data_IF_904113534293
#
_entry.id   IF_904113534293
#
_cell.length_a   1.000
_cell.length_b   1.000
_cell.length_c   1.000
_cell.angle_alpha   90.00
_cell.angle_beta   90.00
_cell.angle_gamma   90.00
#
_symmetry.space_group_name_H-M   'P 1'
#
loop_
_entity.id
_entity.type
_entity.pdbx_description
1 polymer ?
2 non-polymer ?
3 non-polymer ?
4 water ?
#
# COMPACT_ATOMS: atom_id res chain seq x y z
N UNK A 1 -20.91 -11.01 10.38
CA UNK A 1 -20.64 -9.70 11.04
C UNK A 1 -20.87 -8.54 10.05
N UNK A 2 -21.64 -7.54 10.47
CA UNK A 2 -22.07 -6.43 9.60
C UNK A 2 -20.86 -5.69 9.04
N UNK A 3 -19.87 -5.35 9.83
CA UNK A 3 -18.75 -4.54 9.34
C UNK A 3 -17.98 -5.39 8.34
N UNK A 4 -17.79 -6.68 8.57
CA UNK A 4 -17.02 -7.49 7.63
C UNK A 4 -17.67 -7.53 6.27
N UNK A 5 -18.99 -7.67 6.23
CA UNK A 5 -19.70 -7.66 4.96
C UNK A 5 -19.63 -6.28 4.32
N UNK A 6 -19.86 -5.21 5.09
CA UNK A 6 -19.82 -3.87 4.52
C UNK A 6 -18.46 -3.56 3.92
N UNK A 7 -17.39 -3.90 4.65
CA UNK A 7 -16.06 -3.58 4.18
C UNK A 7 -15.72 -4.35 2.91
N UNK A 8 -16.15 -5.61 2.84
CA UNK A 8 -15.89 -6.42 1.66
C UNK A 8 -16.62 -5.85 0.44
N UNK A 9 -17.88 -5.47 0.61
CA UNK A 9 -18.64 -4.88 -0.50
C UNK A 9 -17.98 -3.60 -0.97
N UNK A 10 -17.62 -2.74 -0.04
CA UNK A 10 -17.03 -1.46 -0.44
C UNK A 10 -15.69 -1.68 -1.13
N UNK A 11 -14.88 -2.60 -0.60
CA UNK A 11 -13.56 -2.82 -1.17
C UNK A 11 -13.63 -3.41 -2.56
N UNK A 12 -14.48 -4.42 -2.73
CA UNK A 12 -14.62 -5.03 -4.05
C UNK A 12 -15.13 -4.02 -5.07
N UNK A 13 -16.09 -3.19 -4.68
CA UNK A 13 -16.60 -2.17 -5.59
C UNK A 13 -15.52 -1.18 -5.96
N UNK A 14 -14.69 -0.79 -4.98
CA UNK A 14 -13.60 0.14 -5.27
C UNK A 14 -12.62 -0.45 -6.28
N UNK A 15 -12.13 -1.68 -6.01
CA UNK A 15 -11.10 -2.28 -6.85
C UNK A 15 -11.61 -2.49 -8.27
N UNK A 16 -12.88 -2.84 -8.40
CA UNK A 16 -13.50 -3.05 -9.72
C UNK A 16 -13.61 -1.75 -10.50
N UNK A 17 -13.94 -0.66 -9.82
CA UNK A 17 -13.95 0.64 -10.49
C UNK A 17 -12.53 1.11 -10.81
N UNK A 18 -11.59 0.95 -9.89
CA UNK A 18 -10.23 1.55 -10.03
C UNK A 18 -9.43 0.89 -11.14
N UNK A 19 -9.63 -0.40 -11.36
CA UNK A 19 -8.79 -1.16 -12.34
C UNK A 19 -8.92 -0.56 -13.73
N UNK A 20 -10.01 0.15 -14.03
CA UNK A 20 -10.26 0.68 -15.39
C UNK A 20 -9.61 2.04 -15.59
N UNK A 21 -9.14 2.65 -14.52
CA UNK A 21 -8.67 4.05 -14.60
C UNK A 21 -7.26 4.13 -15.22
N UNK A 22 -7.03 5.16 -16.04
CA UNK A 22 -5.71 5.34 -16.67
C UNK A 22 -4.63 5.42 -15.61
N UNK A 23 -3.54 4.69 -15.86
CA UNK A 23 -2.43 4.65 -14.96
C UNK A 23 -2.55 3.61 -13.86
N UNK A 24 -3.67 2.93 -13.73
CA UNK A 24 -3.79 1.88 -12.73
C UNK A 24 -3.30 0.58 -13.30
N UNK A 25 -2.24 0.05 -12.68
CA UNK A 25 -1.61 -1.21 -13.09
C UNK A 25 -2.11 -2.30 -12.15
N UNK A 26 -2.65 -3.37 -12.73
CA UNK A 26 -3.22 -4.47 -11.95
C UNK A 26 -2.31 -5.67 -12.12
N UNK A 27 -1.75 -6.12 -11.01
CA UNK A 27 -0.83 -7.24 -10.97
C UNK A 27 -1.60 -8.54 -10.81
N UNK A 28 -0.97 -9.67 -11.15
CA UNK A 28 -1.67 -10.96 -11.00
C UNK A 28 -2.19 -11.24 -9.61
N UNK A 29 -1.52 -10.74 -8.57
CA UNK A 29 -1.98 -11.00 -7.20
C UNK A 29 -3.25 -10.26 -6.86
N UNK A 30 -3.63 -9.28 -7.67
CA UNK A 30 -4.72 -8.38 -7.33
C UNK A 30 -4.27 -7.04 -6.80
N UNK A 31 -3.00 -6.90 -6.42
CA UNK A 31 -2.47 -5.61 -6.05
C UNK A 31 -2.58 -4.65 -7.23
N UNK A 32 -2.99 -3.42 -6.97
CA UNK A 32 -3.09 -2.37 -7.98
C UNK A 32 -2.11 -1.27 -7.59
N UNK A 33 -1.60 -0.48 -8.53
CA UNK A 33 -0.74 0.67 -8.17
C UNK A 33 -0.83 1.73 -9.26
N UNK A 34 -0.41 2.94 -8.97
CA UNK A 34 -0.40 4.04 -9.93
C UNK A 34 0.87 4.82 -9.65
N UNK A 35 1.64 5.15 -10.66
CA UNK A 35 2.86 5.90 -10.46
C UNK A 35 2.51 7.37 -10.31
N UNK A 36 2.89 7.97 -9.18
CA UNK A 36 2.68 9.39 -8.98
C UNK A 36 3.91 10.20 -9.36
N UNK A 37 5.09 9.67 -9.10
CA UNK A 37 6.35 10.31 -9.52
C UNK A 37 7.39 9.21 -9.67
N UNK A 38 8.05 9.15 -10.83
CA UNK A 38 9.04 8.11 -11.08
C UNK A 38 10.39 8.53 -10.54
N UNK A 39 11.07 7.59 -9.86
CA UNK A 39 12.44 7.75 -9.43
C UNK A 39 13.33 6.88 -10.30
N UNK A 40 14.65 7.13 -10.21
CA UNK A 40 15.66 6.47 -11.01
C UNK A 40 16.62 5.59 -10.23
N UNK A 41 16.31 5.27 -8.98
CA UNK A 41 17.20 4.50 -8.14
C UNK A 41 16.97 3.01 -8.27
N UNK A 42 17.66 2.25 -7.42
CA UNK A 42 17.54 0.80 -7.44
C UNK A 42 16.21 0.37 -6.84
N UNK A 43 15.80 -0.79 -7.24
CA UNK A 43 14.61 -1.43 -6.70
C UNK A 43 15.03 -2.35 -5.55
N UNK A 44 14.36 -2.31 -4.41
CA UNK A 44 14.75 -3.18 -3.31
C UNK A 44 14.46 -4.64 -3.61
N UNK A 45 15.31 -5.49 -3.08
CA UNK A 45 15.04 -6.91 -3.01
C UNK A 45 14.32 -7.28 -1.73
N UNK A 46 13.95 -8.56 -1.64
CA UNK A 46 13.12 -9.05 -0.55
C UNK A 46 13.84 -9.05 0.79
N UNK A 47 15.17 -9.01 0.79
CA UNK A 47 15.97 -9.02 2.01
C UNK A 47 16.44 -7.64 2.39
N UNK A 48 16.13 -6.62 1.58
CA UNK A 48 16.64 -5.27 1.79
C UNK A 48 15.80 -4.54 2.85
N UNK A 49 16.36 -3.43 3.31
CA UNK A 49 15.67 -2.47 4.15
C UNK A 49 15.35 -1.25 3.31
N UNK A 50 14.29 -0.61 3.64
CA UNK A 50 13.88 0.63 2.90
C UNK A 50 13.58 1.76 3.88
N UNK A 51 13.74 3.00 3.46
CA UNK A 51 13.32 4.19 4.23
C UNK A 51 12.23 4.79 3.37
N UNK A 52 11.12 5.16 4.00
CA UNK A 52 9.95 5.62 3.15
C UNK A 52 9.16 6.71 3.86
N UNK A 53 8.41 7.52 3.14
CA UNK A 53 7.40 8.42 3.72
C UNK A 53 6.08 7.78 3.28
N UNK A 54 5.07 7.78 4.11
CA UNK A 54 3.83 7.12 3.55
C UNK A 54 2.59 7.60 4.27
N UNK A 55 1.44 7.46 3.67
CA UNK A 55 0.15 7.66 4.29
C UNK A 55 -0.77 6.53 3.87
N UNK A 56 -1.48 5.96 4.84
CA UNK A 56 -2.43 4.88 4.60
C UNK A 56 -3.82 5.35 4.94
N UNK A 57 -4.76 5.05 4.04
CA UNK A 57 -6.15 5.41 4.23
C UNK A 57 -7.08 4.28 3.82
N UNK A 58 -8.29 4.35 4.34
CA UNK A 58 -9.39 3.49 3.93
C UNK A 58 -10.07 4.09 2.70
N UNK A 59 -10.95 3.30 2.10
CA UNK A 59 -11.63 3.75 0.88
C UNK A 59 -12.47 5.00 1.14
N UNK A 60 -13.03 5.12 2.34
CA UNK A 60 -13.83 6.30 2.65
C UNK A 60 -12.97 7.54 2.92
N UNK A 61 -11.64 7.46 2.75
CA UNK A 61 -10.78 8.60 2.91
C UNK A 61 -10.14 8.75 4.26
N UNK A 62 -10.47 7.90 5.23
CA UNK A 62 -9.96 8.07 6.57
C UNK A 62 -8.50 7.64 6.64
N UNK A 63 -7.65 8.57 7.02
CA UNK A 63 -6.23 8.27 7.20
C UNK A 63 -6.03 7.58 8.55
N UNK A 64 -5.38 6.41 8.56
CA UNK A 64 -5.16 5.65 9.78
C UNK A 64 -3.69 5.63 10.22
N UNK A 65 -2.75 6.00 9.35
CA UNK A 65 -1.34 6.07 9.72
C UNK A 65 -0.62 6.94 8.70
N UNK A 66 0.39 7.68 9.15
CA UNK A 66 1.16 8.51 8.25
C UNK A 66 2.44 8.95 8.91
N UNK A 67 3.47 9.14 8.09
CA UNK A 67 4.69 9.81 8.53
C UNK A 67 4.64 11.32 8.33
N UNK A 68 3.59 11.86 7.75
CA UNK A 68 3.55 13.30 7.42
C UNK A 68 3.59 14.14 8.70
N UNK A 69 4.34 15.22 8.66
CA UNK A 69 4.49 16.18 9.78
C UNK A 69 5.08 15.54 11.03
N UNK A 70 5.74 14.39 10.92
CA UNK A 70 6.36 13.71 12.08
C UNK A 70 7.84 14.08 12.16
N UNK A 71 8.42 14.59 11.07
CA UNK A 71 9.82 14.93 11.05
C UNK A 71 10.77 13.81 10.71
N UNK A 72 10.28 12.59 10.54
CA UNK A 72 11.15 11.45 10.28
C UNK A 72 10.46 10.55 9.27
N UNK A 73 11.23 9.89 8.40
CA UNK A 73 10.67 8.79 7.60
C UNK A 73 10.62 7.54 8.47
N UNK A 74 9.98 6.52 7.94
CA UNK A 74 9.91 5.22 8.59
C UNK A 74 10.83 4.24 7.88
N UNK A 75 11.27 3.22 8.60
CA UNK A 75 12.17 2.19 8.08
C UNK A 75 11.55 0.81 8.27
N UNK A 76 11.63 -0.01 7.24
CA UNK A 76 11.08 -1.35 7.27
C UNK A 76 12.01 -2.30 6.52
N UNK A 77 12.08 -3.54 6.99
CA UNK A 77 12.58 -4.64 6.18
C UNK A 77 11.47 -5.04 5.21
N UNK A 78 11.83 -5.21 3.94
CA UNK A 78 10.85 -5.39 2.88
C UNK A 78 9.91 -6.54 3.17
N UNK A 79 10.41 -7.63 3.75
CA UNK A 79 9.57 -8.80 3.90
C UNK A 79 8.76 -8.82 5.19
N UNK A 80 8.97 -7.86 6.09
CA UNK A 80 8.30 -7.87 7.39
C UNK A 80 7.15 -6.89 7.47
N UNK A 81 6.51 -6.63 6.33
CA UNK A 81 5.31 -5.83 6.26
C UNK A 81 4.25 -6.65 5.52
N UNK A 82 3.08 -6.08 5.39
CA UNK A 82 1.99 -6.83 4.76
C UNK A 82 2.34 -7.21 3.32
N UNK A 83 1.78 -8.29 2.80
CA UNK A 83 2.15 -8.73 1.46
C UNK A 83 2.04 -7.67 0.38
N UNK A 84 1.02 -6.83 0.41
CA UNK A 84 0.91 -5.83 -0.63
C UNK A 84 2.09 -4.87 -0.65
N UNK A 85 2.62 -4.55 0.54
CA UNK A 85 3.80 -3.71 0.60
C UNK A 85 5.05 -4.46 0.17
N UNK A 86 5.22 -5.69 0.63
CA UNK A 86 6.37 -6.50 0.19
C UNK A 86 6.44 -6.59 -1.33
N UNK A 87 5.31 -6.82 -1.98
CA UNK A 87 5.28 -6.94 -3.42
C UNK A 87 5.52 -5.58 -4.07
N UNK A 88 4.81 -4.54 -3.61
CA UNK A 88 4.95 -3.23 -4.25
C UNK A 88 6.37 -2.70 -4.13
N UNK A 89 6.96 -2.77 -2.94
CA UNK A 89 8.28 -2.18 -2.74
C UNK A 89 9.31 -2.73 -3.74
N UNK A 90 9.26 -4.04 -4.01
CA UNK A 90 10.22 -4.67 -4.90
C UNK A 90 10.09 -4.19 -6.34
N UNK A 91 9.02 -3.53 -6.70
CA UNK A 91 8.81 -3.00 -8.06
C UNK A 91 9.20 -1.53 -8.15
N UNK A 92 9.45 -0.89 -7.01
CA UNK A 92 9.65 0.58 -6.99
C UNK A 92 11.11 1.00 -7.06
N UNK A 93 11.52 1.76 -8.10
CA UNK A 93 12.84 2.36 -8.10
C UNK A 93 12.93 3.33 -6.92
N UNK A 94 14.05 3.40 -6.27
CA UNK A 94 14.25 4.38 -5.21
C UNK A 94 14.06 5.77 -5.78
N UNK A 95 13.42 6.63 -4.99
CA UNK A 95 13.04 7.96 -5.40
C UNK A 95 11.62 8.07 -5.87
N UNK A 96 10.93 6.95 -6.07
CA UNK A 96 9.59 6.97 -6.61
C UNK A 96 8.54 7.22 -5.55
N UNK A 97 7.42 7.81 -5.97
CA UNK A 97 6.20 7.87 -5.18
C UNK A 97 5.10 7.18 -5.97
N UNK A 98 4.47 6.19 -5.33
CA UNK A 98 3.39 5.44 -5.92
C UNK A 98 2.18 5.47 -4.99
N UNK A 99 1.00 5.33 -5.56
CA UNK A 99 -0.19 5.03 -4.80
C UNK A 99 -0.48 3.56 -5.03
N UNK A 100 -0.67 2.80 -3.96
CA UNK A 100 -0.99 1.37 -4.07
C UNK A 100 -2.36 1.10 -3.44
N UNK A 101 -3.07 0.17 -4.05
CA UNK A 101 -4.44 -0.24 -3.66
C UNK A 101 -4.34 -1.71 -3.29
N UNK A 102 -4.47 -2.03 -2.02
CA UNK A 102 -4.17 -3.35 -1.48
C UNK A 102 -5.47 -4.07 -1.13
N UNK A 103 -5.86 -5.09 -1.89
CA UNK A 103 -6.98 -5.93 -1.47
C UNK A 103 -6.77 -6.45 -0.06
N UNK A 104 -7.88 -6.64 0.67
CA UNK A 104 -7.78 -7.04 2.06
C UNK A 104 -7.00 -8.33 2.25
N UNK A 105 -7.07 -9.26 1.28
CA UNK A 105 -6.33 -10.51 1.39
C UNK A 105 -4.82 -10.34 1.35
N UNK A 106 -4.35 -9.20 0.85
CA UNK A 106 -2.89 -8.91 0.78
C UNK A 106 -2.55 -7.92 1.89
N UNK A 107 -3.50 -7.70 2.77
CA UNK A 107 -3.27 -6.80 3.92
C UNK A 107 -3.57 -7.56 5.23
N UNK A 108 -4.66 -7.23 5.92
CA UNK A 108 -4.91 -7.84 7.26
C UNK A 108 -6.01 -8.91 7.22
N UNK A 109 -6.66 -9.05 6.08
CA UNK A 109 -7.57 -10.19 5.91
C UNK A 109 -8.93 -10.04 6.55
N UNK A 110 -9.69 -11.15 6.60
CA UNK A 110 -11.08 -11.10 7.02
C UNK A 110 -11.33 -11.26 8.51
N UNK A 111 -10.31 -11.65 9.28
CA UNK A 111 -10.48 -11.86 10.74
C UNK A 111 -9.83 -10.71 11.49
N UNK A 112 -9.54 -9.60 10.80
CA UNK A 112 -9.00 -8.40 11.50
C UNK A 112 -10.05 -7.89 12.48
N UNK A 113 -10.19 -8.53 13.63
CA UNK A 113 -11.26 -8.17 14.63
C UNK A 113 -11.66 -6.69 14.53
N UNK A 114 -10.72 -5.76 14.65
CA UNK A 114 -11.09 -4.34 14.70
C UNK A 114 -9.87 -3.49 14.96
N UNK A 115 -10.02 -2.41 15.72
CA UNK A 115 -8.95 -1.46 15.89
C UNK A 115 -8.91 -0.48 14.73
N UNK A 116 -7.73 -0.01 14.35
CA UNK A 116 -7.68 0.88 13.17
C UNK A 116 -8.19 0.18 11.92
N UNK A 117 -7.84 -1.08 11.74
CA UNK A 117 -8.16 -1.82 10.51
C UNK A 117 -9.03 -3.00 10.89
N UNK A 118 -10.29 -2.95 10.49
CA UNK A 118 -11.19 -4.03 10.78
C UNK A 118 -11.17 -5.08 9.69
N UNK A 119 -12.18 -5.94 9.67
CA UNK A 119 -12.17 -7.07 8.73
C UNK A 119 -12.41 -6.63 7.29
N UNK A 120 -11.71 -7.29 6.38
CA UNK A 120 -11.94 -7.15 4.95
C UNK A 120 -11.74 -5.71 4.47
N UNK A 121 -10.72 -5.04 5.01
CA UNK A 121 -10.45 -3.66 4.64
C UNK A 121 -9.42 -3.62 3.50
N UNK A 122 -9.86 -3.07 2.37
CA UNK A 122 -8.95 -2.69 1.31
C UNK A 122 -8.26 -1.39 1.70
N UNK A 123 -6.94 -1.36 1.57
CA UNK A 123 -6.13 -0.25 2.04
C UNK A 123 -5.48 0.49 0.88
N UNK A 124 -5.40 1.81 0.99
CA UNK A 124 -4.80 2.65 -0.03
C UNK A 124 -3.64 3.39 0.59
N UNK A 125 -2.47 3.29 -0.01
CA UNK A 125 -1.25 3.94 0.51
C UNK A 125 -0.56 4.85 -0.49
N UNK A 126 -0.10 6.00 -0.07
CA UNK A 126 0.84 6.81 -0.86
C UNK A 126 2.18 6.38 -0.27
N UNK A 127 3.13 5.95 -1.09
CA UNK A 127 4.47 5.50 -0.61
C UNK A 127 5.55 6.21 -1.40
N UNK A 128 6.37 7.01 -0.75
CA UNK A 128 7.55 7.63 -1.34
C UNK A 128 8.74 6.82 -0.83
N UNK A 129 9.37 6.06 -1.73
CA UNK A 129 10.58 5.30 -1.40
C UNK A 129 11.77 6.23 -1.46
N UNK A 130 12.38 6.50 -0.31
CA UNK A 130 13.51 7.42 -0.23
C UNK A 130 14.81 6.70 -0.53
N UNK A 131 15.05 5.59 0.15
CA UNK A 131 16.34 4.93 0.00
C UNK A 131 16.20 3.44 0.27
N UNK A 132 17.17 2.70 -0.23
CA UNK A 132 17.23 1.23 -0.09
C UNK A 132 18.59 0.88 0.50
N UNK A 133 18.62 0.05 1.54
CA UNK A 133 19.86 -0.46 2.14
C UNK A 133 19.91 -1.96 1.87
N UNK A 134 20.98 -2.42 1.24
CA UNK A 134 21.14 -3.84 0.88
C UNK A 134 21.43 -4.66 2.12
#
# INVERSE_FOLDING_TARGET
NKKADENKVKGEAFLTENKNKPGVVVLPSGLQYKVINSGNGVKPGKSDTVTVEYTGRLIDGTVFDSTEKTGKPATFQVSQVIPGWTEALQLMPAGSTWEIYVPSGLAYGPRSVGGPIGPNETLIFKIHLISVKK
#
